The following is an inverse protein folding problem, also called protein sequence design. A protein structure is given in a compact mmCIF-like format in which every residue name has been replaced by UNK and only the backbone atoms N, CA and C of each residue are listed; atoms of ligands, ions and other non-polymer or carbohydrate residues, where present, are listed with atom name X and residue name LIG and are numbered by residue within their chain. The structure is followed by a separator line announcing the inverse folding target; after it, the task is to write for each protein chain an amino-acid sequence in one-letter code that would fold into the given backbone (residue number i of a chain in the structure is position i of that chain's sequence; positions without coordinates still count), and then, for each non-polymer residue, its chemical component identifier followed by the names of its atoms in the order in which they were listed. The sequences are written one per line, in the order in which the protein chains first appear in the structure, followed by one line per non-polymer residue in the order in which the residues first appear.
data_IF_600490931604
#
_entry.id   IF_600490931604
#
_cell.length_a   1.000
_cell.length_b   1.000
_cell.length_c   1.000
_cell.angle_alpha   90.00
_cell.angle_beta   90.00
_cell.angle_gamma   90.00
#
_symmetry.space_group_name_H-M   'P 1'
#
loop_
_entity.id
_entity.type
_entity.pdbx_description
1 polymer ?
#
# COMPACT_ATOMS: atom_id res chain seq x y z
N UNK A 1 40.12 -11.71 53.49
CA UNK A 1 38.79 -12.22 54.31
C UNK A 1 37.63 -10.52 55.23
N UNK A 2 37.00 -10.32 54.05
CA UNK A 2 35.60 -9.33 54.05
C UNK A 2 34.38 -9.88 54.63
N UNK A 3 33.60 -9.55 55.87
CA UNK A 3 32.45 -10.04 56.20
C UNK A 3 31.54 -9.08 55.34
N UNK A 4 29.95 -9.50 55.14
CA UNK A 4 28.95 -9.05 54.34
C UNK A 4 28.22 -7.96 55.11
N UNK A 5 27.80 -7.02 54.60
CA UNK A 5 26.99 -5.87 54.87
C UNK A 5 25.70 -5.85 53.47
N UNK A 6 24.26 -5.94 54.55
CA UNK A 6 22.78 -5.67 53.88
C UNK A 6 23.18 -4.28 53.76
N UNK A 7 22.71 -3.84 52.34
CA UNK A 7 22.36 -2.95 52.40
C UNK A 7 20.01 -3.05 52.14
N UNK A 8 19.88 -1.93 52.59
CA UNK A 8 18.33 -1.89 52.87
C UNK A 8 17.47 -1.15 51.76
N UNK A 9 16.45 -2.16 51.89
CA UNK A 9 15.49 -1.90 50.40
C UNK A 9 15.07 -0.38 50.73
N UNK A 10 14.64 0.48 49.78
CA UNK A 10 14.39 1.71 49.70
C UNK A 10 12.91 1.37 48.61
N UNK A 11 11.76 2.03 48.95
CA UNK A 11 10.58 1.82 48.69
C UNK A 11 10.51 2.91 47.45
N UNK A 12 10.46 2.22 46.48
CA UNK A 12 10.10 2.98 44.90
C UNK A 12 8.51 3.52 45.06
N UNK A 13 8.55 5.20 44.71
CA UNK A 13 7.29 5.28 44.76
C UNK A 13 5.94 4.89 44.01
N UNK A 14 4.90 4.27 43.85
CA UNK A 14 4.26 4.13 42.69
C UNK A 14 3.40 5.16 41.78
N UNK A 15 3.88 5.38 40.94
CA UNK A 15 3.33 6.47 39.85
C UNK A 15 2.24 5.86 39.14
N UNK A 16 1.36 6.56 39.17
CA UNK A 16 -0.44 6.70 38.96
C UNK A 16 -0.09 5.60 37.31
N UNK A 17 -1.40 5.17 37.00
CA UNK A 17 -2.22 4.61 35.90
C UNK A 17 -2.76 5.35 35.60
N UNK A 18 -2.10 6.32 34.54
CA UNK A 18 -2.75 7.21 33.65
C UNK A 18 -3.59 6.22 32.42
N UNK A 19 -4.85 6.19 33.05
CA UNK A 19 -6.28 5.71 32.16
C UNK A 19 -5.69 6.27 30.74
N UNK A 20 -5.54 5.84 29.45
CA UNK A 20 -5.84 6.02 28.15
C UNK A 20 -7.75 6.27 27.92
N UNK A 21 -7.71 7.71 27.60
CA UNK A 21 -9.12 7.71 27.64
C UNK A 21 -9.45 7.33 26.06
N UNK A 22 -9.97 6.75 25.92
CA UNK A 22 -10.53 5.86 24.56
C UNK A 22 -11.40 4.61 24.61
N UNK A 23 -12.79 4.30 25.41
CA UNK A 23 -13.49 3.77 24.96
C UNK A 23 -14.57 4.13 24.05
N UNK A 24 -14.92 2.86 23.21
CA UNK A 24 -16.47 3.14 22.44
C UNK A 24 -15.98 3.66 21.01
N UNK A 25 -16.86 3.24 20.10
CA UNK A 25 -16.99 4.21 18.76
C UNK A 25 -15.91 4.17 17.66
N UNK A 26 -15.21 3.02 17.15
CA UNK A 26 -15.18 2.70 15.56
C UNK A 26 -16.18 1.47 14.53
N UNK A 27 -17.42 1.71 15.05
CA UNK A 27 -18.08 1.14 13.96
C UNK A 27 -17.61 1.21 12.56
N UNK A 28 -16.30 0.49 12.22
CA UNK A 28 -15.90 -0.25 10.94
C UNK A 28 -16.97 -0.44 10.12
N UNK A 29 -17.54 0.68 8.72
CA UNK A 29 -18.46 0.36 7.57
C UNK A 29 -18.45 -0.41 6.67
N UNK A 30 -17.76 -2.08 7.50
CA UNK A 30 -18.07 -2.82 6.35
C UNK A 30 -18.91 -2.72 5.59
N UNK A 31 -18.70 -2.55 4.02
CA UNK A 31 -19.48 -2.02 2.73
C UNK A 31 -19.81 -3.53 2.32
N UNK A 32 -20.46 -4.44 2.74
CA UNK A 32 -21.07 -5.55 1.74
C UNK A 32 -22.45 -5.16 1.00
N UNK A 33 -21.69 -5.87 -0.69
CA UNK A 33 -22.93 -5.30 -1.61
C UNK A 33 -23.06 -6.91 -2.04
N UNK A 34 -24.02 -6.81 -2.19
CA UNK A 34 -25.34 -8.39 -3.13
C UNK A 34 -25.04 -7.84 -4.63
N UNK A 35 -25.12 -8.08 -5.36
CA UNK A 35 -25.31 -7.83 -6.95
C UNK A 35 -26.55 -7.98 -7.27
N UNK A 36 -27.83 -7.24 -7.50
CA UNK A 36 -29.23 -8.20 -8.02
C UNK A 36 -29.03 -9.24 -9.25
N UNK A 37 -29.54 -10.14 -8.66
CA UNK A 37 -28.95 -11.41 -9.51
C UNK A 37 -30.40 -10.96 -11.12
N UNK A 38 -29.61 -11.22 -12.43
CA UNK A 38 -30.71 -10.75 -13.41
C UNK A 38 -31.43 -11.93 -13.53
N UNK A 39 -32.70 -12.21 -13.53
CA UNK A 39 -33.28 -13.49 -14.13
C UNK A 39 -33.48 -13.26 -15.61
N UNK A 40 -33.29 -14.05 -16.29
CA UNK A 40 -34.19 -14.08 -18.25
C UNK A 40 -35.33 -14.30 -17.51
N UNK A 41 -36.59 -13.61 -18.26
CA UNK A 41 -38.24 -13.62 -17.63
C UNK A 41 -39.00 -14.50 -17.99
N UNK A 42 -39.85 -14.25 -17.34
CA UNK A 42 -41.13 -14.91 -17.07
C UNK A 42 -42.22 -13.79 -16.91
N UNK A 43 -42.95 -13.64 -18.79
CA UNK A 43 -44.51 -12.63 -18.27
C UNK A 43 -45.47 -13.73 -18.00
N UNK A 44 -46.40 -13.07 -16.46
CA UNK A 44 -47.37 -13.80 -15.87
C UNK A 44 -48.21 -13.08 -15.50
N UNK A 45 -49.17 -12.08 -16.64
CA UNK A 45 -50.68 -12.32 -16.17
C UNK A 45 -51.18 -11.56 -15.35
N UNK A 46 -51.93 -10.63 -14.69
CA UNK A 46 -52.63 -9.62 -13.38
C UNK A 46 -53.76 -11.14 -13.40
N UNK A 47 -54.00 -10.70 -11.87
CA UNK A 47 -55.43 -11.32 -11.81
C UNK A 47 -55.73 -10.78 -10.44
N UNK A 48 -57.08 -10.20 -10.02
CA UNK A 48 -57.65 -9.61 -9.01
C UNK A 48 -57.75 -11.35 -8.52
N UNK A 49 -57.89 -11.02 -6.96
CA UNK A 49 -59.01 -11.62 -5.95
C UNK A 49 -59.02 -10.99 -4.54
N UNK A 50 -59.99 -10.85 -4.20
CA UNK A 50 -60.78 -9.62 -2.98
C UNK A 50 -60.04 -9.81 -1.62
N UNK A 51 -60.38 -8.61 -1.42
CA UNK A 51 -59.87 -8.46 0.20
C UNK A 51 -61.31 -8.51 1.19
N UNK A 52 -61.69 -9.70 1.64
CA UNK A 52 -62.69 -9.74 2.82
C UNK A 52 -61.97 -9.75 4.42
N UNK A 53 -62.19 -8.66 5.10
CA UNK A 53 -62.80 -9.13 6.65
C UNK A 53 -63.46 -7.88 7.37
N UNK A 54 -63.89 -7.36 7.44
CA UNK A 54 -64.93 -7.03 8.47
C UNK A 54 -63.94 -7.47 10.04
N UNK A 55 -63.89 -7.03 11.30
CA UNK A 55 -64.12 -5.13 11.18
C UNK A 55 -63.91 -5.27 13.16
N UNK A 56 -64.23 -3.92 13.41
CA UNK A 56 -63.63 -3.76 14.55
C UNK A 56 -63.46 -2.21 15.38
N UNK A 57 -64.78 -1.39 15.33
CA UNK A 57 -65.13 -0.29 16.04
C UNK A 57 -65.26 0.42 17.53
N UNK A 58 -64.36 0.90 18.15
CA UNK A 58 -64.54 2.18 19.43
C UNK A 58 -63.53 3.04 19.17
N UNK A 59 -63.54 4.53 19.61
CA UNK A 59 -64.81 4.84 19.89
C UNK A 59 -63.82 6.22 19.92
N UNK A 60 -64.77 7.51 18.90
CA UNK A 60 -64.26 8.95 18.77
C UNK A 60 -64.19 9.42 20.25
N UNK A 61 -63.66 10.54 20.04
CA UNK A 61 -63.52 12.45 20.12
C UNK A 61 -62.26 12.64 19.68
N UNK A 62 -62.24 14.01 18.60
CA UNK A 62 -62.53 14.80 17.97
C UNK A 62 -62.44 16.10 18.98
N UNK A 63 -61.72 17.34 18.88
CA UNK A 63 -60.89 18.22 17.83
C UNK A 63 -59.97 18.84 18.50
N UNK A 64 -59.58 19.98 17.87
CA UNK A 64 -59.38 20.12 16.20
C UNK A 64 -58.04 20.23 15.66
N UNK A 65 -57.60 21.01 14.36
CA UNK A 65 -57.94 22.00 13.64
C UNK A 65 -56.94 22.54 12.95
N UNK A 66 -57.15 22.95 11.82
CA UNK A 66 -56.38 24.26 10.72
C UNK A 66 -54.98 23.72 10.68
N UNK A 67 -55.04 23.71 9.29
CA UNK A 67 -53.52 24.12 8.21
C UNK A 67 -52.60 25.21 8.42
N UNK A 68 -51.73 25.15 7.89
CA UNK A 68 -50.79 25.60 6.19
C UNK A 68 -49.44 25.30 5.92
N UNK A 69 -49.25 24.87 5.28
CA UNK A 69 -47.74 25.05 4.74
C UNK A 69 -47.70 26.23 3.90
N UNK A 70 -46.84 26.90 3.90
CA UNK A 70 -46.19 28.09 2.42
C UNK A 70 -44.61 27.79 2.49
N UNK A 71 -44.08 27.99 1.56
CA UNK A 71 -43.10 27.76 1.02
C UNK A 71 -42.99 29.75 -0.13
N UNK A 72 -41.74 29.83 0.04
CA UNK A 72 -41.51 30.65 -1.24
C UNK A 72 -41.01 32.32 -0.89
N UNK A 73 -40.01 33.13 -1.16
CA UNK A 73 -39.75 33.82 -1.69
C UNK A 73 -39.11 35.56 -1.26
N UNK A 74 -38.28 36.08 -2.03
CA UNK A 74 -38.22 37.55 -2.45
C UNK A 74 -38.56 38.62 -1.42
N UNK A 75 -37.29 39.00 -0.87
CA UNK A 75 -36.94 40.48 -1.48
C UNK A 75 -37.08 41.62 -2.04
N UNK A 76 -37.60 43.38 -2.08
CA UNK A 76 -36.37 43.50 -1.01
C UNK A 76 -36.89 45.06 -0.58
N UNK A 77 -35.80 45.95 0.05
CA UNK A 77 -35.84 47.22 -0.06
C UNK A 77 -34.67 47.92 1.14
N UNK A 78 -34.00 49.26 0.04
CA UNK A 78 -33.24 49.77 0.76
C UNK A 78 -33.56 50.75 1.87
N UNK A 79 -33.00 51.61 2.81
CA UNK A 79 -32.96 52.94 2.78
C UNK A 79 -31.46 53.24 3.61
N UNK A 80 -30.72 54.01 3.11
CA UNK A 80 -29.74 55.18 3.80
C UNK A 80 -30.32 56.05 4.80
N UNK A 81 -28.90 56.02 6.16
CA UNK A 81 -28.44 57.72 6.87
C UNK A 81 -27.32 57.78 7.29
N UNK A 82 -26.63 58.58 6.84
CA UNK A 82 -25.23 59.50 7.81
C UNK A 82 -26.17 59.68 8.99
N UNK A 83 -25.29 59.90 10.41
CA UNK A 83 -24.30 60.51 9.91
C UNK A 83 -23.34 60.42 11.58
N UNK A 84 -22.49 61.44 11.72
CA UNK A 84 -20.68 61.52 12.16
C UNK A 84 -21.41 61.11 14.19
N UNK A 85 -19.98 60.60 14.75
CA UNK A 85 -19.44 61.22 15.96
C UNK A 85 -18.86 60.09 16.56
N UNK A 86 -17.66 60.31 17.83
CA UNK A 86 -16.79 61.55 17.74
C UNK A 86 -15.64 60.95 18.14
N UNK A 87 -14.26 61.73 18.22
CA UNK A 87 -13.14 61.16 19.05
C UNK A 87 -12.66 60.44 19.67
N UNK A 88 -11.40 60.25 19.72
CA UNK A 88 -10.59 59.37 20.18
C UNK A 88 -8.98 59.33 20.41
N UNK A 89 -8.14 59.56 20.21
CA UNK A 89 -6.67 60.01 19.64
C UNK A 89 -6.26 58.55 20.37
N UNK A 90 -5.31 57.29 20.28
CA UNK A 90 -4.14 56.73 20.96
C UNK A 90 -2.91 56.98 20.02
N UNK A 91 -2.15 57.28 20.22
CA UNK A 91 -0.90 57.02 19.51
C UNK A 91 -0.09 56.00 18.42
N UNK A 92 0.56 56.21 17.92
CA UNK A 92 1.41 55.47 17.21
C UNK A 92 2.28 54.03 18.02
N UNK A 93 1.71 53.02 17.68
CA UNK A 93 2.94 52.00 18.20
C UNK A 93 2.98 51.20 16.41
N UNK A 94 3.87 51.16 16.02
CA UNK A 94 4.70 50.88 14.85
C UNK A 94 4.21 49.33 14.75
N UNK A 95 3.12 49.05 14.09
CA UNK A 95 3.17 47.41 13.55
C UNK A 95 4.18 47.14 12.74
N UNK A 96 4.96 45.66 13.69
CA UNK A 96 6.41 45.37 12.84
C UNK A 96 5.96 44.99 10.77
N UNK A 97 6.60 45.28 10.26
CA UNK A 97 6.20 45.15 8.61
C UNK A 97 6.14 43.96 8.78
N UNK A 98 4.65 43.41 8.01
CA UNK A 98 4.48 42.23 7.28
C UNK A 98 5.73 41.67 6.70
N UNK A 99 6.52 40.79 7.12
CA UNK A 99 7.62 40.01 6.29
C UNK A 99 7.22 39.71 4.81
N UNK A 100 7.79 40.33 3.66
CA UNK A 100 7.11 39.54 2.93
C UNK A 100 6.78 37.62 3.08
N UNK A 101 5.86 38.02 2.00
CA UNK A 101 5.30 36.27 2.34
C UNK A 101 5.91 35.48 1.30
N UNK A 102 6.79 34.89 1.60
CA UNK A 102 7.97 34.08 0.59
C UNK A 102 6.64 33.60 -0.46
N UNK A 103 7.14 33.57 -1.73
CA UNK A 103 5.90 33.34 -2.83
C UNK A 103 5.95 31.89 -2.69
N UNK A 104 4.63 30.76 -2.25
CA UNK A 104 4.54 29.60 -1.94
C UNK A 104 5.21 28.65 -2.95
N UNK A 105 5.65 29.23 -4.48
CA UNK A 105 6.44 28.17 -5.37
C UNK A 105 7.75 28.45 -4.86
N UNK A 106 8.27 29.43 -4.41
CA UNK A 106 10.11 29.49 -3.75
C UNK A 106 10.42 28.77 -2.37
N UNK A 107 9.62 28.33 -1.75
CA UNK A 107 9.63 27.94 -0.69
C UNK A 107 9.75 26.70 -0.90
N UNK A 108 8.61 26.16 -1.75
CA UNK A 108 8.70 24.50 -2.45
C UNK A 108 10.29 24.90 -3.27
N UNK A 109 10.70 25.49 -3.93
CA UNK A 109 11.82 25.26 -4.26
C UNK A 109 12.98 25.29 -3.57
N UNK A 110 13.00 25.37 -2.40
CA UNK A 110 14.13 25.67 -1.49
C UNK A 110 14.09 24.08 -0.96
N UNK A 111 12.86 23.74 0.05
CA UNK A 111 12.44 22.37 0.17
C UNK A 111 12.94 21.51 -1.05
N UNK A 112 12.90 21.45 -1.68
CA UNK A 112 13.31 20.51 -2.78
C UNK A 112 14.67 20.58 -2.97
N UNK A 113 15.85 21.41 -3.28
CA UNK A 113 16.79 21.75 -3.44
C UNK A 113 17.56 21.25 -2.10
N UNK A 114 16.86 21.38 -0.58
CA UNK A 114 17.17 20.62 0.76
C UNK A 114 17.34 19.62 0.46
N UNK A 115 16.38 18.73 0.19
CA UNK A 115 15.97 17.40 0.15
C UNK A 115 17.28 17.02 -1.16
N UNK A 116 17.13 17.77 -2.06
CA UNK A 116 18.07 16.66 -2.99
C UNK A 116 19.30 16.55 -2.46
N UNK A 117 19.94 18.09 -1.92
CA UNK A 117 21.19 18.10 -1.48
C UNK A 117 21.18 17.27 -0.20
N UNK A 118 20.46 17.07 0.74
CA UNK A 118 20.33 15.72 2.03
C UNK A 118 20.28 14.39 0.84
N UNK A 119 19.26 14.44 -0.04
CA UNK A 119 19.48 12.61 -0.58
C UNK A 119 20.84 12.71 -1.41
N UNK A 120 21.70 13.44 -1.85
CA UNK A 120 23.02 13.69 -2.51
C UNK A 120 23.81 13.35 -1.26
N UNK A 121 23.83 14.23 -0.53
CA UNK A 121 25.14 13.60 0.99
C UNK A 121 24.63 11.84 1.60
N UNK A 122 23.41 11.52 2.04
CA UNK A 122 23.02 10.57 2.65
C UNK A 122 23.59 9.19 1.73
N UNK A 123 23.34 9.45 -0.12
CA UNK A 123 24.32 8.48 -0.50
C UNK A 123 25.81 8.13 -1.22
N UNK A 124 26.01 9.50 -0.28
CA UNK A 124 27.86 9.24 -0.32
C UNK A 124 27.73 8.81 0.64
N UNK A 125 27.20 8.66 1.95
CA UNK A 125 27.62 7.96 2.92
C UNK A 125 26.73 6.51 3.21
N UNK A 126 26.08 5.97 1.79
CA UNK A 126 25.78 4.80 2.10
C UNK A 126 26.29 3.37 2.35
N UNK A 127 26.27 2.68 2.95
CA UNK A 127 26.45 1.34 2.83
C UNK A 127 26.65 0.35 1.60
N UNK A 128 27.40 0.14 1.58
CA UNK A 128 27.72 -1.09 -0.17
C UNK A 128 27.96 -1.87 0.61
N UNK A 129 26.82 -2.76 -0.23
CA UNK A 129 27.51 -4.07 -0.20
C UNK A 129 27.97 -5.16 -1.44
N UNK A 130 29.03 -6.24 -1.20
CA UNK A 130 29.72 -6.81 -2.29
C UNK A 130 28.98 -7.67 -3.57
N UNK A 131 27.66 -7.01 -3.96
CA UNK A 131 26.55 -7.68 -5.06
C UNK A 131 26.01 -6.10 -4.80
N UNK A 132 25.26 -6.38 -6.06
CA UNK A 132 24.50 -4.78 -6.57
C UNK A 132 23.10 -5.08 -5.95
N UNK A 133 22.79 -3.80 -6.12
CA UNK A 133 21.65 -3.61 -5.42
C UNK A 133 20.53 -2.99 -6.23
N UNK A 134 19.48 -3.62 -6.41
CA UNK A 134 18.25 -3.28 -7.08
C UNK A 134 17.35 -2.41 -6.21
N UNK A 135 16.62 -1.26 -6.43
CA UNK A 135 16.17 -0.61 -5.51
C UNK A 135 14.52 -0.60 -6.15
N UNK A 136 12.84 -1.30 -5.59
CA UNK A 136 12.21 -0.80 -6.28
C UNK A 136 10.94 -0.21 -5.09
N UNK A 137 10.93 1.27 -5.59
CA UNK A 137 9.80 2.12 -4.61
C UNK A 137 9.01 2.77 -5.02
N UNK A 138 8.21 3.65 -4.68
CA UNK A 138 7.45 4.55 -5.03
C UNK A 138 8.08 6.30 -4.20
N UNK A 139 7.57 7.54 -4.83
CA UNK A 139 7.64 8.43 -3.75
C UNK A 139 6.11 8.70 -3.25
N UNK A 140 4.82 8.14 -3.02
CA UNK A 140 3.82 8.02 -2.48
C UNK A 140 3.80 7.11 -1.53
N UNK A 141 2.66 7.44 -0.47
CA UNK A 141 1.71 6.34 0.38
C UNK A 141 1.00 5.68 0.24
N UNK A 142 1.21 4.53 -0.08
CA UNK A 142 -0.39 3.39 -0.25
C UNK A 142 0.68 2.24 -1.39
N UNK A 143 -0.27 1.38 -1.78
CA UNK A 143 0.30 0.30 -2.42
C UNK A 143 -0.12 0.65 -4.22
N UNK A 144 0.90 0.74 -4.74
CA UNK A 144 1.40 0.94 -5.96
C UNK A 144 2.14 -0.62 -6.49
N UNK A 145 1.80 -1.65 -6.25
CA UNK A 145 2.10 -3.04 -6.87
C UNK A 145 3.91 -3.04 -6.66
N UNK A 146 4.49 -2.41 -5.64
CA UNK A 146 6.13 -2.37 -5.05
C UNK A 146 6.37 -3.99 -5.11
N UNK A 147 5.71 -4.36 -4.19
CA UNK A 147 5.87 -6.05 -4.07
C UNK A 147 5.77 -6.70 -5.26
N UNK A 148 4.40 -6.71 -6.21
CA UNK A 148 4.76 -7.26 -7.31
C UNK A 148 5.67 -7.65 -8.19
N UNK A 149 6.28 -5.89 -8.42
CA UNK A 149 7.37 -5.61 -9.49
C UNK A 149 8.40 -5.94 -8.52
N UNK A 150 8.57 -5.98 -7.37
CA UNK A 150 9.82 -6.78 -7.01
C UNK A 150 10.06 -8.11 -6.90
N UNK A 151 8.97 -8.89 -7.49
CA UNK A 151 8.92 -10.08 -7.65
C UNK A 151 8.92 -10.47 -9.12
N UNK A 152 8.72 -9.47 -9.88
CA UNK A 152 8.88 -9.44 -11.05
C UNK A 152 10.17 -9.33 -11.84
N UNK A 153 11.19 -8.41 -10.52
CA UNK A 153 12.38 -8.13 -11.56
C UNK A 153 13.00 -8.97 -10.77
N UNK A 154 12.68 -9.69 -9.74
CA UNK A 154 13.74 -10.74 -9.19
C UNK A 154 13.64 -11.95 -9.69
N UNK A 155 12.34 -12.05 -10.77
CA UNK A 155 12.18 -13.68 -11.24
C UNK A 155 12.87 -13.18 -12.67
N UNK A 156 13.12 -12.02 -12.92
CA UNK A 156 14.12 -11.59 -14.58
C UNK A 156 15.53 -11.95 -14.14
N UNK A 157 15.66 -11.42 -13.19
CA UNK A 157 17.39 -11.79 -12.05
C UNK A 157 17.54 -13.26 -12.48
N UNK A 158 16.57 -13.74 -11.85
CA UNK A 158 16.51 -15.15 -11.66
C UNK A 158 16.82 -16.07 -12.90
N UNK A 159 15.71 -15.71 -13.97
CA UNK A 159 15.76 -16.02 -15.20
C UNK A 159 16.99 -16.15 -16.47
N UNK A 160 17.94 -15.28 -15.22
CA UNK A 160 19.33 -14.34 -16.22
C UNK A 160 20.64 -15.23 -15.47
N UNK A 161 20.22 -16.47 -14.54
CA UNK A 161 20.82 -16.86 -13.65
C UNK A 161 21.66 -16.22 -12.51
N UNK A 162 20.57 -15.35 -12.18
CA UNK A 162 21.81 -14.87 -11.15
C UNK A 162 20.86 -15.62 -9.54
N UNK A 163 21.38 -15.29 -8.57
CA UNK A 163 20.82 -15.98 -7.31
C UNK A 163 20.32 -14.74 -6.52
N UNK A 164 18.77 -14.27 -6.90
CA UNK A 164 18.33 -13.10 -5.77
C UNK A 164 18.41 -13.07 -4.37
N UNK A 165 17.86 -11.71 -3.93
CA UNK A 165 18.02 -11.67 -2.64
C UNK A 165 17.15 -10.54 -2.33
N UNK A 166 15.53 -10.73 -1.40
CA UNK A 166 14.40 -9.83 -1.85
C UNK A 166 14.75 -9.43 -0.49
N UNK A 167 15.06 -8.09 -0.11
CA UNK A 167 14.99 -7.93 0.93
C UNK A 167 13.88 -6.53 1.74
N UNK A 168 13.29 -6.96 2.32
CA UNK A 168 12.87 -6.19 3.24
C UNK A 168 12.07 -5.31 4.20
N UNK A 169 11.76 -4.52 5.01
CA UNK A 169 11.01 -4.28 6.21
C UNK A 169 10.40 -4.96 7.26
N UNK A 170 9.49 -5.88 6.40
CA UNK A 170 8.83 -6.26 7.44
C UNK A 170 7.57 -5.49 7.98
N UNK A 171 7.14 -4.92 6.99
CA UNK A 171 5.70 -4.17 7.36
C UNK A 171 4.95 -4.47 8.03
N UNK A 172 3.61 -4.61 8.56
CA UNK A 172 3.11 -5.93 9.18
C UNK A 172 2.79 -6.30 10.31
N UNK A 173 4.54 -6.52 10.81
CA UNK A 173 5.11 -7.46 11.96
C UNK A 173 4.32 -7.05 12.85
N UNK A 174 4.33 -8.12 14.05
CA UNK A 174 4.03 -7.89 15.35
C UNK A 174 5.10 -7.82 16.57
N UNK A 175 5.62 -8.34 16.04
CA UNK A 175 7.16 -8.68 16.63
C UNK A 175 8.44 -8.10 15.94
N UNK A 176 9.20 -7.08 16.37
CA UNK A 176 10.59 -7.00 16.04
C UNK A 176 11.61 -7.89 16.60
N UNK A 177 12.32 -8.96 15.28
CA UNK A 177 13.13 -9.63 15.95
C UNK A 177 14.35 -8.55 15.89
N UNK A 178 15.67 -8.77 17.11
CA UNK A 178 17.02 -7.80 17.13
C UNK A 178 17.47 -9.14 16.21
N UNK A 179 17.64 -8.52 15.08
CA UNK A 179 18.95 -8.96 13.79
C UNK A 179 17.66 -8.92 12.74
N UNK A 180 17.90 -9.78 11.58
CA UNK A 180 17.58 -10.38 10.80
C UNK A 180 16.79 -11.72 10.74
N UNK A 181 15.30 -11.60 9.94
CA UNK A 181 14.71 -12.75 10.05
C UNK A 181 14.47 -13.22 8.61
N UNK A 182 14.93 -14.94 8.49
CA UNK A 182 14.88 -15.19 7.28
C UNK A 182 13.50 -15.92 7.14
N UNK A 183 13.30 -15.58 6.06
CA UNK A 183 11.95 -16.15 5.62
C UNK A 183 11.52 -16.96 4.29
N UNK A 184 12.96 -17.01 3.78
CA UNK A 184 13.44 -18.16 2.20
C UNK A 184 14.61 -17.61 2.37
N UNK A 185 15.09 -18.95 2.64
CA UNK A 185 16.70 -19.26 1.88
C UNK A 185 16.32 -19.83 0.57
N UNK A 186 15.43 -19.94 -0.68
CA UNK A 186 15.63 -19.54 -1.78
C UNK A 186 15.36 -21.32 -2.06
N UNK A 187 15.49 -21.77 -1.39
CA UNK A 187 14.87 -23.63 -1.56
C UNK A 187 14.25 -23.99 -0.36
N UNK A 188 13.58 -23.56 1.05
CA UNK A 188 11.96 -23.77 1.76
C UNK A 188 12.07 -21.83 1.91
N UNK A 189 10.66 -22.11 2.63
CA UNK A 189 10.13 -20.80 3.26
C UNK A 189 9.68 -21.31 4.89
N UNK A 190 10.72 -20.46 5.20
CA UNK A 190 11.48 -20.34 6.59
C UNK A 190 10.50 -19.58 7.26
N UNK A 191 9.56 -20.46 8.15
CA UNK A 191 8.29 -19.53 8.72
C UNK A 191 9.09 -19.73 10.39
N UNK A 192 8.86 -18.43 11.26
CA UNK A 192 9.34 -17.99 12.54
C UNK A 192 11.09 -18.18 12.49
N UNK A 193 11.67 -18.05 11.37
CA UNK A 193 12.92 -18.37 11.47
C UNK A 193 13.44 -19.18 12.06
N UNK A 194 13.28 -20.33 11.82
CA UNK A 194 13.54 -21.54 12.40
C UNK A 194 13.51 -23.05 11.04
N UNK A 195 14.16 -24.10 11.15
CA UNK A 195 13.67 -24.86 10.01
C UNK A 195 12.92 -26.45 10.91
N UNK A 196 11.86 -25.33 11.26
CA UNK A 196 10.84 -26.19 12.10
C UNK A 196 9.49 -25.85 10.96
N UNK A 197 8.70 -26.92 11.61
CA UNK A 197 7.03 -27.27 10.25
C UNK A 197 6.32 -25.56 10.68
N UNK A 198 6.24 -24.85 9.82
CA UNK A 198 4.84 -23.79 9.95
C UNK A 198 3.77 -23.75 10.99
N UNK A 199 3.86 -22.97 12.17
CA UNK A 199 2.76 -22.59 13.30
C UNK A 199 2.34 -21.12 13.36
N UNK A 200 1.33 -21.01 13.74
CA UNK A 200 0.33 -19.96 13.21
C UNK A 200 0.79 -18.67 13.86
N UNK A 201 1.95 -18.68 14.72
CA UNK A 201 2.18 -17.27 14.98
C UNK A 201 3.34 -16.83 14.34
N UNK A 202 3.82 -17.42 12.77
CA UNK A 202 5.15 -17.57 12.31
C UNK A 202 4.90 -15.41 11.26
N UNK A 203 3.50 -15.18 10.87
CA UNK A 203 2.89 -14.29 10.80
C UNK A 203 3.64 -12.86 11.05
N UNK A 204 3.52 -12.84 12.32
CA UNK A 204 3.68 -12.17 13.53
C UNK A 204 5.03 -11.51 13.50
N UNK A 205 5.86 -12.74 13.01
CA UNK A 205 7.44 -12.53 12.90
C UNK A 205 7.87 -11.80 10.92
N UNK A 206 7.71 -12.79 10.47
CA UNK A 206 8.05 -12.82 9.09
C UNK A 206 6.92 -11.78 8.52
N UNK A 207 5.74 -11.29 8.90
CA UNK A 207 4.85 -9.99 7.67
C UNK A 207 4.59 -11.35 6.85
N UNK A 208 3.21 -10.49 6.41
CA UNK A 208 2.40 -10.36 5.19
C UNK A 208 3.21 -10.64 3.57
N UNK A 209 3.77 -9.55 3.65
CA UNK A 209 4.48 -8.96 1.84
C UNK A 209 5.83 -9.99 1.89
N UNK A 210 6.53 -10.56 2.93
CA UNK A 210 7.58 -10.87 2.60
C UNK A 210 7.60 -12.59 2.18
N UNK A 211 6.47 -13.16 3.14
CA UNK A 211 5.43 -14.34 2.82
C UNK A 211 5.13 -14.69 1.43
N UNK A 212 4.04 -12.95 0.77
CA UNK A 212 4.28 -13.48 -0.39
C UNK A 212 5.33 -13.38 -1.53
N UNK A 213 6.11 -12.67 -1.02
CA UNK A 213 7.58 -12.94 -2.27
C UNK A 213 8.43 -13.76 -1.97
N UNK A 214 7.90 -14.84 -1.11
CA UNK A 214 9.11 -15.95 -0.95
C UNK A 214 8.09 -16.87 -1.37
N UNK A 215 6.80 -17.01 -1.81
CA UNK A 215 5.97 -17.86 -2.86
C UNK A 215 5.89 -17.07 -4.45
N UNK A 216 6.42 -16.17 -4.45
CA UNK A 216 6.00 -15.57 -5.55
C UNK A 216 7.03 -15.36 -6.77
N UNK A 217 8.20 -16.11 -6.13
CA UNK A 217 9.57 -15.69 -6.27
C UNK A 217 10.63 -17.11 -6.14
N UNK A 218 10.30 -18.87 -6.29
CA UNK A 218 10.52 -19.70 -5.82
C UNK A 218 11.99 -19.69 -5.95
N UNK A 219 13.15 -20.09 -5.31
CA UNK A 219 14.87 -20.38 -5.93
C UNK A 219 15.35 -18.77 -5.15
N UNK A 220 14.25 -17.24 -4.82
CA UNK A 220 14.98 -16.61 -4.44
C UNK A 220 15.13 -16.53 -2.53
N UNK A 221 15.96 -16.35 -1.78
CA UNK A 221 16.10 -15.72 -0.37
C UNK A 221 15.49 -14.51 -0.25
N UNK A 222 14.57 -14.55 0.67
CA UNK A 222 13.73 -13.41 1.26
C UNK A 222 14.09 -13.45 2.74
N UNK A 223 14.89 -11.77 2.83
CA UNK A 223 15.18 -11.53 4.26
C UNK A 223 14.38 -10.26 4.76
N UNK A 224 14.28 -9.69 6.06
CA UNK A 224 13.34 -8.97 7.01
C UNK A 224 14.15 -8.61 7.75
N UNK A 225 14.59 -7.33 7.58
CA UNK A 225 15.36 -6.45 8.47
C UNK A 225 15.11 -5.06 8.80
N UNK A 226 15.27 -4.37 9.56
CA UNK A 226 15.21 -2.60 9.15
C UNK A 226 16.13 -1.92 9.32
N UNK A 227 17.77 -2.76 9.13
CA UNK A 227 18.82 -2.69 8.59
C UNK A 227 19.26 -3.52 7.48
N UNK A 228 18.91 -3.18 6.46
CA UNK A 228 19.15 -3.92 5.16
C UNK A 228 20.71 -4.47 4.65
N UNK A 229 21.80 -3.25 5.21
CA UNK A 229 22.89 -3.66 4.82
C UNK A 229 23.20 -5.48 5.45
N UNK A 230 22.70 -5.26 6.74
CA UNK A 230 22.92 -6.56 7.75
C UNK A 230 21.82 -7.82 7.22
N UNK A 231 20.86 -7.42 5.94
CA UNK A 231 20.59 -8.71 6.05
C UNK A 231 21.04 -9.02 4.44
N UNK A 232 21.10 -7.72 3.24
CA UNK A 232 22.84 -8.19 2.56
C UNK A 232 23.43 -9.05 2.36
N UNK A 233 24.48 -8.99 3.61
CA UNK A 233 25.71 -9.02 4.02
C UNK A 233 25.36 -10.64 4.47
N UNK A 234 24.25 -10.69 5.16
CA UNK A 234 23.73 -12.42 5.71
C UNK A 234 23.63 -13.04 4.25
N UNK A 235 22.55 -12.88 3.18
CA UNK A 235 22.49 -13.45 2.12
C UNK A 235 23.32 -13.92 1.16
N UNK A 236 24.51 -12.93 0.65
CA UNK A 236 25.75 -13.05 0.40
C UNK A 236 26.64 -14.30 0.63
N UNK A 237 26.80 -14.05 1.98
CA UNK A 237 27.35 -15.09 3.04
C UNK A 237 26.82 -16.68 3.04
N UNK A 238 25.71 -16.38 3.72
CA UNK A 238 24.71 -17.62 3.75
C UNK A 238 24.46 -18.69 2.65
N UNK A 239 23.49 -17.80 1.55
CA UNK A 239 23.01 -17.99 1.10
C UNK A 239 23.49 -18.34 -0.86
N UNK A 240 24.29 -17.44 -0.94
CA UNK A 240 25.52 -17.12 -1.92
C UNK A 240 24.58 -16.39 -3.41
N UNK A 241 24.11 -15.47 -2.19
CA UNK A 241 23.07 -14.56 -3.33
C UNK A 241 24.31 -13.63 -4.29
N UNK A 242 23.96 -13.47 -5.39
CA UNK A 242 24.51 -12.35 -6.09
C UNK A 242 23.95 -11.16 -6.61
N UNK A 243 22.68 -10.99 -6.47
CA UNK A 243 22.21 -9.44 -6.13
C UNK A 243 21.11 -9.07 -5.51
N UNK A 244 20.88 -8.31 -4.94
CA UNK A 244 19.71 -7.89 -3.76
C UNK A 244 18.84 -7.11 -4.46
N UNK A 245 17.38 -7.08 -3.95
CA UNK A 245 16.31 -6.46 -4.59
C UNK A 245 15.48 -5.93 -3.23
N UNK A 246 15.54 -4.82 -3.17
CA UNK A 246 14.32 -4.02 -1.93
C UNK A 246 13.31 -3.65 -2.23
N UNK A 247 12.40 -4.25 -1.65
CA UNK A 247 11.08 -3.86 -1.72
C UNK A 247 10.38 -2.50 -0.93
N UNK A 248 10.32 -1.76 -1.40
CA UNK A 248 9.78 -0.39 -0.72
C UNK A 248 11.46 0.40 -0.77
N UNK A 249 11.87 0.45 -1.46
CA UNK A 249 13.42 0.58 -1.25
C UNK A 249 14.21 2.03 -1.28
N UNK A 250 13.44 2.85 -1.89
CA UNK A 250 13.37 4.34 -2.59
C UNK A 250 13.65 5.57 -1.26
N UNK A 251 13.03 5.12 -0.20
CA UNK A 251 13.11 5.75 0.46
C UNK A 251 14.60 5.48 1.97
N UNK A 252 14.72 4.21 1.58
CA UNK A 252 15.97 3.79 2.84
C UNK A 252 17.40 3.94 1.60
N UNK A 253 17.68 5.70 2.35
CA UNK A 253 19.04 5.97 1.99
C UNK A 253 20.51 5.54 2.27
N UNK A 254 20.27 4.79 3.80
CA UNK A 254 21.69 3.93 4.46
C UNK A 254 22.54 3.17 3.41
N UNK A 255 21.35 2.50 2.71
CA UNK A 255 22.20 1.15 1.60
C UNK A 255 22.51 2.01 0.56
N UNK A 256 23.65 1.65 -0.18
CA UNK A 256 23.89 2.13 -1.61
C UNK A 256 23.44 1.12 -2.14
N UNK A 257 22.41 1.63 -3.91
CA UNK A 257 21.64 1.32 -5.01
C UNK A 257 22.50 1.45 -5.96
N UNK A 258 22.66 0.52 -7.05
CA UNK A 258 23.17 0.23 -8.14
C UNK A 258 22.09 0.63 -9.30
N UNK A 259 20.59 0.67 -8.60
CA UNK A 259 19.60 0.88 -9.62
C UNK A 259 18.66 0.94 -9.31
N UNK A 260 18.05 2.33 -9.08
CA UNK A 260 16.86 2.59 -8.12
C UNK A 260 15.58 2.76 -9.23
N UNK A 261 14.53 1.92 -9.44
CA UNK A 261 13.65 1.82 -10.15
C UNK A 261 12.14 2.38 -9.29
N UNK A 262 11.17 3.24 -9.90
CA UNK A 262 10.46 4.00 -9.09
C UNK A 262 9.09 4.02 -10.16
N UNK A 263 8.06 3.81 -9.08
CA UNK A 263 6.62 3.38 -10.04
C UNK A 263 5.89 4.77 -9.47
N UNK A 264 5.46 5.34 -10.64
CA UNK A 264 5.40 6.77 -10.43
C UNK A 264 3.56 6.97 -10.95
N UNK A 265 2.35 7.16 -10.18
CA UNK A 265 1.07 7.39 -11.20
C UNK A 265 0.95 9.05 -11.13
N UNK A 266 -0.02 9.23 -11.84
CA UNK A 266 0.10 10.75 -12.80
C UNK A 266 -0.65 11.35 -11.39
N UNK A 267 -1.35 10.77 -10.40
CA UNK A 267 -1.75 11.56 -8.95
C UNK A 267 -0.54 11.71 -8.38
N UNK A 268 0.41 11.12 -8.56
CA UNK A 268 1.59 11.71 -7.77
C UNK A 268 2.31 13.10 -8.28
N UNK A 269 2.57 13.18 -9.67
CA UNK A 269 2.86 14.26 -10.28
C UNK A 269 2.45 15.66 -10.17
N UNK A 270 1.44 15.72 -9.64
CA UNK A 270 0.66 16.90 -9.02
C UNK A 270 0.77 17.02 -7.59
N UNK A 271 1.38 15.81 -6.94
CA UNK A 271 1.24 15.51 -5.38
C UNK A 271 1.95 16.84 -4.71
N UNK A 272 1.52 16.52 -3.42
CA UNK A 272 2.28 17.40 -2.27
C UNK A 272 2.86 16.46 -1.46
N UNK A 273 4.05 16.56 -0.67
CA UNK A 273 4.41 15.92 0.54
C UNK A 273 3.25 16.04 1.53
N UNK A 274 3.57 15.12 2.81
CA UNK A 274 2.84 14.44 4.17
C UNK A 274 3.36 15.90 4.16
N UNK A 275 2.65 16.59 5.47
CA UNK A 275 0.97 16.19 5.86
C UNK A 275 0.67 16.82 4.67
N UNK A 276 0.59 17.37 3.88
CA UNK A 276 -0.04 18.39 2.81
C UNK A 276 -0.52 17.66 1.77
N UNK A 277 -0.41 16.30 1.81
CA UNK A 277 -1.05 15.27 0.24
C UNK A 277 -0.17 14.16 0.47
N UNK A 278 -0.62 13.21 0.03
CA UNK A 278 0.46 12.00 0.41
C UNK A 278 1.95 11.51 -0.22
N UNK A 279 2.30 12.47 -0.82
CA UNK A 279 3.54 12.11 -1.33
C UNK A 279 4.99 12.12 -0.18
N UNK A 280 5.20 11.26 -0.14
CA UNK A 280 6.78 10.71 1.01
C UNK A 280 8.29 11.51 0.70
N UNK A 281 8.15 11.99 -0.53
CA UNK A 281 9.15 12.88 -0.90
C UNK A 281 8.83 13.81 -2.15
N UNK A 282 8.78 14.50 -2.28
CA UNK A 282 8.42 15.73 -3.41
C UNK A 282 8.90 15.22 -4.73
N UNK A 283 8.22 15.61 -6.04
CA UNK A 283 8.11 15.06 -7.16
C UNK A 283 9.89 15.15 -7.75
N UNK A 284 9.96 16.36 -7.35
CA UNK A 284 12.07 16.54 -7.79
C UNK A 284 12.46 15.53 -7.50
N UNK A 285 12.18 14.59 -6.51
CA UNK A 285 13.31 13.36 -5.68
C UNK A 285 13.71 12.21 -6.84
N UNK A 286 12.84 12.07 -8.39
CA UNK A 286 12.60 11.39 -9.38
C UNK A 286 14.03 11.79 -10.09
N UNK A 287 14.86 13.03 -10.19
CA UNK A 287 15.92 12.73 -10.58
C UNK A 287 17.26 12.17 -10.31
N UNK A 288 16.69 10.82 -9.31
CA UNK A 288 17.44 10.45 -8.44
C UNK A 288 17.19 8.86 -8.82
N UNK A 289 16.30 8.56 -10.08
CA UNK A 289 15.70 7.09 -10.43
C UNK A 289 16.40 6.94 -11.61
N UNK A 290 16.95 5.77 -11.43
CA UNK A 290 17.46 5.19 -12.86
C UNK A 290 16.40 4.57 -14.08
N UNK A 291 15.63 4.18 -13.63
CA UNK A 291 13.81 4.42 -14.44
C UNK A 291 12.37 4.66 -13.73
N UNK A 292 11.53 5.18 -14.68
CA UNK A 292 10.36 5.56 -13.77
C UNK A 292 9.22 4.54 -14.52
N UNK A 293 8.62 3.90 -13.56
CA UNK A 293 7.42 2.78 -13.60
C UNK A 293 6.19 3.83 -14.09
N UNK A 294 5.51 3.97 -15.01
CA UNK A 294 4.32 4.49 -15.04
C UNK A 294 3.23 3.89 -14.76
N UNK A 295 2.55 4.12 -13.21
CA UNK A 295 1.46 3.22 -13.16
C UNK A 295 -0.13 3.85 -14.16
N UNK A 296 0.01 3.70 -15.24
CA UNK A 296 -0.67 4.45 -16.35
C UNK A 296 -2.55 3.20 -16.08
N UNK A 297 -2.76 2.63 -15.36
CA UNK A 297 -3.86 2.15 -15.14
C UNK A 297 -4.45 1.23 -16.52
N UNK A 298 -5.62 0.73 -16.42
CA UNK A 298 -6.04 -0.64 -17.12
C UNK A 298 -6.98 0.52 -18.81
N UNK A 299 -6.24 2.00 -18.90
CA UNK A 299 -6.88 2.79 -19.50
C UNK A 299 -6.50 2.78 -21.00
N UNK A 300 -4.72 2.71 -20.77
CA UNK A 300 -3.40 2.77 -21.57
C UNK A 300 -3.67 2.12 -22.71
N UNK A 301 -4.55 2.08 -23.43
CA UNK A 301 -4.70 1.04 -24.97
C UNK A 301 -2.81 1.43 -25.48
N UNK A 302 -2.62 0.46 -25.72
CA UNK A 302 -0.95 0.06 -26.86
C UNK A 302 -1.49 0.92 -27.95
N UNK A 303 -1.60 2.07 -28.06
CA UNK A 303 -1.71 2.72 -29.52
C UNK A 303 -1.02 4.21 -29.38
N UNK A 304 0.41 4.44 -29.23
CA UNK A 304 1.00 4.97 -29.04
C UNK A 304 2.76 4.67 -28.57
N UNK A 305 3.50 4.11 -30.13
CA UNK A 305 4.88 3.58 -29.54
C UNK A 305 5.93 5.18 -29.51
N UNK A 306 7.01 4.22 -28.74
CA UNK A 306 8.18 5.40 -28.68
C UNK A 306 7.58 6.62 -27.86
N UNK A 307 7.47 6.83 -26.63
CA UNK A 307 7.71 8.11 -25.64
C UNK A 307 6.89 8.07 -24.91
N UNK A 308 5.92 7.57 -23.85
CA UNK A 308 5.67 7.86 -22.65
C UNK A 308 6.89 8.79 -21.96
N UNK A 309 6.94 10.09 -22.15
CA UNK A 309 7.85 10.98 -21.81
C UNK A 309 7.82 10.95 -19.89
N UNK A 310 9.31 10.43 -19.85
CA UNK A 310 9.71 10.34 -18.28
C UNK A 310 9.28 12.11 -18.00
N UNK A 311 8.59 11.93 -16.51
CA UNK A 311 7.84 13.30 -16.23
C UNK A 311 9.16 14.00 -16.33
N UNK A 312 9.11 15.64 -16.36
CA UNK A 312 10.47 16.52 -16.58
C UNK A 312 11.10 16.89 -15.21
N UNK A 313 11.24 15.68 -14.40
CA UNK A 313 11.38 16.08 -12.96
C UNK A 313 12.45 14.36 -12.81
N UNK A 314 12.12 13.45 -13.69
CA UNK A 314 13.28 12.48 -13.94
C UNK A 314 14.61 13.00 -14.17
N UNK A 315 15.02 12.37 -13.76
CA UNK A 315 16.99 12.68 -14.82
C UNK A 315 16.00 12.75 -16.28
N UNK A 316 17.11 13.78 -17.42
CA UNK A 316 16.44 13.69 -18.65
C UNK A 316 16.74 12.50 -19.92
N UNK A 317 17.54 11.76 -18.61
CA UNK A 317 18.19 10.20 -19.04
C UNK A 317 17.49 9.17 -18.74
N UNK A 318 16.66 9.23 -17.98
CA UNK A 318 16.14 7.93 -17.67
C UNK A 318 14.75 7.46 -18.19
N UNK A 319 15.33 6.13 -18.70
CA UNK A 319 13.84 5.73 -19.23
C UNK A 319 12.43 5.38 -18.37
N UNK A 320 11.70 5.56 -19.16
CA UNK A 320 10.61 5.56 -18.62
C UNK A 320 9.74 4.17 -19.29
N UNK A 321 8.87 3.36 -18.53
CA UNK A 321 8.04 2.38 -18.84
C UNK A 321 7.01 2.19 -18.45
N UNK A 322 5.83 1.58 -19.42
CA UNK A 322 4.73 1.68 -18.16
C UNK A 322 4.48 0.60 -17.60
N UNK A 323 3.45 0.57 -16.57
CA UNK A 323 3.17 -0.52 -15.81
C UNK A 323 2.06 -1.24 -16.09
N UNK A 324 2.00 -2.48 -16.50
CA UNK A 324 0.65 -3.18 -16.61
C UNK A 324 0.47 -4.13 -15.76
N UNK A 325 -0.79 -4.00 -15.23
CA UNK A 325 -1.13 -5.01 -14.74
C UNK A 325 -2.90 -5.85 -14.95
N UNK A 326 -2.54 -7.27 -14.74
CA UNK A 326 -3.67 -7.59 -14.67
C UNK A 326 -3.90 -9.29 -13.54
N UNK A 327 -4.78 -9.82 -13.97
CA UNK A 327 -5.18 -11.18 -12.72
C UNK A 327 -5.28 -12.15 -14.14
N UNK A 328 -5.14 -13.04 -13.74
CA UNK A 328 -6.00 -14.41 -14.20
C UNK A 328 -6.93 -14.47 -14.81
N UNK A 329 -7.57 -14.79 -15.83
CA UNK A 329 -9.04 -14.30 -16.79
C UNK A 329 -9.64 -15.83 -15.98
N UNK A 330 -10.95 -15.21 -15.52
CA UNK A 330 -11.94 -16.56 -14.79
C UNK A 330 -11.98 -17.53 -16.29
N UNK A 331 -11.61 -18.59 -15.43
CA UNK A 331 -11.51 -20.16 -16.05
C UNK A 331 -12.93 -20.91 -16.53
N UNK A 332 -14.39 -20.31 -15.75
CA UNK A 332 -15.50 -20.45 -15.78
C UNK A 332 -16.38 -19.87 -15.13
N UNK A 333 -18.00 -19.69 -15.23
CA UNK A 333 -18.78 -18.63 -15.03
C UNK A 333 -19.49 -18.73 -13.31
N UNK A 334 -18.72 -19.79 -12.41
CA UNK A 334 -19.22 -20.30 -11.68
C UNK A 334 -19.18 -18.82 -10.69
N UNK A 335 -20.35 -18.37 -9.82
CA UNK A 335 -20.29 -17.18 -8.97
C UNK A 335 -19.45 -17.33 -8.09
N UNK A 336 -19.04 -16.32 -7.92
CA UNK A 336 -18.00 -15.96 -6.86
C UNK A 336 -17.99 -14.72 -5.80
N UNK A 337 -17.51 -15.03 -4.78
CA UNK A 337 -17.92 -13.26 -3.83
C UNK A 337 -16.71 -13.07 -3.53
N UNK A 338 -16.51 -11.91 -4.10
CA UNK A 338 -14.84 -11.14 -3.63
C UNK A 338 -15.10 -10.47 -2.53
N UNK A 339 -13.45 -10.41 -2.19
CA UNK A 339 -13.27 -9.92 -0.20
C UNK A 339 -11.96 -9.34 -0.97
N UNK A 340 -11.35 -8.17 -0.30
CA UNK A 340 -10.91 -7.37 -0.47
C UNK A 340 -10.63 -6.25 1.23
N UNK A 341 -9.23 -6.58 1.59
CA UNK A 341 -8.96 -5.76 2.96
C UNK A 341 -7.68 -4.71 2.58
N UNK A 342 -7.36 -4.21 1.50
CA UNK A 342 -6.73 -3.30 1.21
C UNK A 342 -7.51 -1.76 0.36
N UNK A 343 -5.82 -0.57 0.37
CA UNK A 343 -6.57 0.99 0.42
C UNK A 343 -7.42 1.05 -0.43
N UNK A 344 -7.54 0.28 -1.83
CA UNK A 344 -9.11 0.28 -2.77
C UNK A 344 -9.16 -0.47 -2.94
N UNK A 345 -10.52 -1.59 -2.14
CA UNK A 345 -11.03 -2.87 -2.88
C UNK A 345 -11.93 -2.44 -3.67
N UNK A 346 -12.39 -1.35 -4.35
CA UNK A 346 -13.05 -1.47 -5.96
C UNK A 346 -12.62 -1.67 -6.73
N UNK A 347 -11.11 -1.29 -6.80
CA UNK A 347 -9.87 -1.45 -7.95
C UNK A 347 -9.77 -3.28 -8.53
N UNK A 348 -9.99 -3.90 -7.10
CA UNK A 348 -9.81 -5.53 -7.04
C UNK A 348 -11.07 -5.93 -7.68
N UNK A 349 -12.03 -5.48 -7.12
CA UNK A 349 -13.67 -5.88 -7.99
C UNK A 349 -13.82 -5.52 -9.28
N UNK A 350 -13.21 -4.33 -9.38
CA UNK A 350 -13.70 -4.03 -10.98
C UNK A 350 -12.65 -4.64 -11.81
N UNK A 351 -11.65 -5.23 -11.59
CA UNK A 351 -10.42 -5.93 -12.16
C UNK A 351 -11.14 -7.30 -12.45
N UNK A 352 -12.00 -7.99 -11.41
CA UNK A 352 -12.33 -9.20 -11.33
C UNK A 352 -13.58 -9.45 -12.68
N UNK A 353 -14.40 -8.25 -12.00
CA UNK A 353 -15.67 -7.80 -13.76
C UNK A 353 -14.56 -7.84 -14.77
N UNK A 354 -13.61 -7.07 -14.99
CA UNK A 354 -12.92 -6.82 -16.11
C UNK A 354 -12.46 -8.23 -16.63
N UNK A 355 -11.96 -9.10 -15.78
CA UNK A 355 -11.48 -9.76 -15.94
C UNK A 355 -12.36 -11.49 -16.04
N UNK A 356 -13.79 -11.04 -16.34
CA UNK A 356 -14.94 -11.67 -16.99
C UNK A 356 -15.50 -13.15 -15.61
N UNK A 357 -14.91 -12.40 -14.47
CA UNK A 357 -15.66 -13.64 -13.14
C UNK A 357 -17.33 -12.44 -12.95
N UNK A 358 -17.79 -13.96 -12.43
CA UNK A 358 -19.21 -13.80 -11.64
C UNK A 358 -19.12 -13.48 -10.71
N UNK A 359 -19.05 -12.32 -10.62
CA UNK A 359 -18.63 -11.54 -9.08
C UNK A 359 -20.57 -11.39 -8.70
N UNK A 360 -20.94 -12.16 -7.73
CA UNK A 360 -22.35 -12.09 -6.87
C UNK A 360 -22.42 -11.25 -5.96
N UNK A 361 -21.18 -10.71 -5.20
CA UNK A 361 -21.14 -10.20 -4.32
C UNK A 361 -20.23 -9.16 -3.73
N UNK A 362 -19.86 -8.22 -3.16
CA UNK A 362 -18.53 -7.99 -2.80
C UNK A 362 -18.17 -7.54 -1.08
N UNK A 363 -17.20 -7.28 -0.31
CA UNK A 363 -17.16 -7.44 1.30
C UNK A 363 -15.52 -6.62 0.84
N UNK A 364 -16.37 -5.35 1.18
CA UNK A 364 -14.77 -4.18 1.63
C UNK A 364 -14.07 -4.26 2.88
N UNK A 365 -12.73 -4.43 3.20
CA UNK A 365 -12.18 -4.18 4.86
C UNK A 365 -10.86 -3.14 4.28
N UNK A 366 -10.34 -2.19 5.80
CA UNK A 366 -9.62 -1.82 5.87
C UNK A 366 -8.23 -2.09 5.10
N UNK A 367 -6.81 -1.53 4.52
CA UNK A 367 -6.07 -1.89 4.42
C UNK A 367 -5.08 -2.78 5.64
N UNK A 368 -4.75 -3.33 5.62
CA UNK A 368 -4.37 -4.72 6.83
C UNK A 368 -4.99 -4.75 8.13
N UNK A 369 -6.40 -5.29 7.32
CA UNK A 369 -7.55 -5.64 8.21
C UNK A 369 -7.31 -6.99 8.30
N UNK A 370 -6.93 -7.44 10.49
CA UNK A 370 -7.15 -8.88 11.06
C UNK A 370 -7.98 -9.40 10.87
N UNK A 371 -8.52 -10.37 10.02
CA UNK A 371 -9.50 -11.33 10.27
C UNK A 371 -9.85 -12.04 11.46
N UNK A 372 -10.83 -11.73 12.22
CA UNK A 372 -11.30 -12.37 12.99
C UNK A 372 -12.34 -13.77 12.97
N UNK A 373 -12.48 -14.41 14.06
CA UNK A 373 -13.33 -15.44 13.54
C UNK A 373 -15.11 -15.14 13.09
N UNK A 374 -15.41 -14.25 13.90
CA UNK A 374 -16.66 -13.84 13.45
C UNK A 374 -16.66 -12.95 12.26
N UNK A 375 -15.70 -12.13 12.02
CA UNK A 375 -15.22 -12.16 10.32
C UNK A 375 -15.78 -12.82 9.49
N UNK A 376 -15.17 -14.20 9.82
CA UNK A 376 -15.52 -15.70 9.13
C UNK A 376 -16.34 -16.02 8.56
N UNK A 377 -17.34 -16.02 9.72
CA UNK A 377 -18.30 -16.32 9.67
C UNK A 377 -19.26 -15.49 8.78
N UNK A 378 -19.28 -14.15 9.14
CA UNK A 378 -20.46 -13.06 8.00
C UNK A 378 -19.88 -12.88 7.31
N UNK A 379 -18.28 -13.05 6.34
CA UNK A 379 -18.11 -13.51 5.23
C UNK A 379 -18.73 -14.78 4.61
N UNK A 380 -18.54 -15.94 5.15
CA UNK A 380 -19.19 -17.12 4.28
C UNK A 380 -20.85 -17.11 4.35
N UNK A 381 -21.69 -16.65 5.29
CA UNK A 381 -22.84 -16.19 5.66
C UNK A 381 -23.32 -15.24 4.36
N UNK A 382 -22.35 -14.30 4.40
CA UNK A 382 -22.87 -13.46 2.79
C UNK A 382 -22.70 -14.11 1.51
N UNK A 383 -21.49 -14.29 1.34
CA UNK A 383 -21.20 -15.58 0.29
C UNK A 383 -22.23 -16.54 0.12
N UNK A 384 -22.89 -17.28 1.10
CA UNK A 384 -24.03 -18.18 0.60
C UNK A 384 -24.83 -17.59 0.72
N UNK A 385 -25.28 -16.37 1.03
CA UNK A 385 -26.40 -15.65 0.62
C UNK A 385 -26.30 -15.26 -0.63
N UNK A 386 -25.68 -14.79 -1.01
CA UNK A 386 -25.25 -14.32 -2.55
C UNK A 386 -25.33 -15.51 -3.19
N UNK A 387 -25.44 -16.86 -2.88
CA UNK A 387 -25.57 -17.58 -3.96
C UNK A 387 -23.86 -17.99 -4.52
N UNK A 388 -22.93 -17.58 -3.59
CA UNK A 388 -21.31 -17.68 -4.38
C UNK A 388 -21.09 -19.38 -3.76
N UNK A 389 -19.95 -20.24 -5.08
CA UNK A 389 -19.14 -21.02 -4.85
C UNK A 389 -17.85 -21.04 -4.21
N UNK A 390 -17.48 -20.29 -4.22
CA UNK A 390 -16.36 -19.37 -3.62
C UNK A 390 -15.99 -18.06 -3.07
N UNK A 391 -14.90 -17.79 -2.55
CA UNK A 391 -14.69 -16.07 -1.92
C UNK A 391 -13.44 -16.11 -2.63
N UNK A 392 -13.32 -15.15 -3.50
CA UNK A 392 -11.91 -14.87 -4.22
C UNK A 392 -11.96 -13.74 -3.69
N UNK A 393 -10.32 -13.55 -3.03
CA UNK A 393 -9.26 -12.64 -2.62
C UNK A 393 -8.36 -12.24 -2.88
N UNK A 394 -7.16 -11.24 -2.42
CA UNK A 394 -5.80 -10.78 -2.42
C UNK A 394 -4.84 -11.58 -2.22
N UNK A 395 -3.86 -11.62 -2.53
CA UNK A 395 -2.57 -12.16 -2.06
C UNK A 395 -2.27 -11.47 -0.62
N UNK A 396 -2.78 -10.18 -0.36
CA UNK A 396 -2.65 -9.95 0.77
C UNK A 396 -3.46 -10.34 2.12
N UNK A 397 -4.25 -10.55 1.28
CA UNK A 397 -5.62 -10.91 2.33
C UNK A 397 -5.34 -12.59 2.27
N UNK A 398 -5.07 -13.00 1.32
CA UNK A 398 -5.55 -15.18 1.83
C UNK A 398 -3.98 -15.32 2.53
N UNK A 399 -3.29 -15.03 2.63
CA UNK A 399 -2.16 -14.66 3.96
C UNK A 399 -2.53 -14.57 5.38
N UNK A 400 -3.71 -13.87 5.70
CA UNK A 400 -3.96 -13.68 6.71
C UNK A 400 -5.35 -14.17 7.26
N UNK A 401 -5.94 -15.28 5.80
CA UNK A 401 -7.49 -16.31 5.70
C UNK A 401 -6.77 -17.28 5.81
N UNK A 402 -5.04 -17.83 5.90
CA UNK A 402 -4.98 -19.18 6.07
C UNK A 402 -5.49 -20.03 7.40
N UNK A 403 -5.62 -19.27 8.16
CA UNK A 403 -5.83 -19.92 9.81
C UNK A 403 -7.42 -20.21 9.75
N UNK A 404 -8.26 -20.02 8.24
CA UNK A 404 -9.38 -20.10 8.45
C UNK A 404 -10.07 -21.02 7.21
N UNK A 405 -8.51 -21.62 6.18
CA UNK A 405 -8.92 -22.11 5.05
C UNK A 405 -10.06 -23.27 5.11
N UNK A 406 -10.29 -23.84 6.66
CA UNK A 406 -11.22 -24.86 6.13
C UNK A 406 -12.72 -24.36 6.26
N UNK A 407 -13.47 -25.48 5.32
CA UNK A 407 -14.86 -25.04 5.42
C UNK A 407 -15.67 -25.20 4.12
N UNK A 408 -16.72 -25.39 3.79
CA UNK A 408 -17.56 -25.54 2.72
C UNK A 408 -17.05 -24.76 1.45
N UNK A 409 -17.41 -23.21 2.11
CA UNK A 409 -16.84 -22.45 1.31
C UNK A 409 -15.12 -21.49 1.10
N UNK A 410 -15.16 -22.20 -0.24
CA UNK A 410 -12.98 -21.90 0.44
C UNK A 410 -13.05 -20.55 -0.21
N UNK A 411 -11.65 -20.41 0.35
CA UNK A 411 -10.97 -18.83 0.15
C UNK A 411 -9.94 -19.17 -1.20
N UNK A 412 -10.04 -18.49 -2.23
CA UNK A 412 -9.20 -18.55 -3.00
C UNK A 412 -8.51 -17.42 -3.55
N UNK A 413 -6.80 -17.42 -4.02
CA UNK A 413 -6.51 -16.43 -4.17
C UNK A 413 -6.55 -15.89 -5.47
N UNK A 414 -6.55 -14.77 -6.03
CA UNK A 414 -6.43 -13.81 -7.33
C UNK A 414 -5.04 -13.37 -7.15
N UNK A 415 -4.12 -13.98 -7.80
CA UNK A 415 -2.63 -13.12 -7.82
C UNK A 415 -3.00 -11.75 -8.63
N UNK A 416 -2.14 -10.71 -8.22
CA UNK A 416 -2.55 -9.61 -8.86
C UNK A 416 -0.48 -9.49 -10.11
N UNK A 417 -0.65 -10.27 -11.45
CA UNK A 417 0.38 -10.17 -12.39
C UNK A 417 0.69 -8.98 -12.39
N UNK A 418 2.00 -8.47 -12.53
CA UNK A 418 2.73 -7.47 -13.07
C UNK A 418 3.61 -7.85 -14.40
N UNK A 419 3.37 -6.72 -15.40
CA UNK A 419 4.71 -6.83 -16.34
C UNK A 419 5.20 -5.38 -16.43
N UNK A 420 6.40 -5.17 -16.92
CA UNK A 420 6.70 -3.47 -17.79
C UNK A 420 7.03 -3.65 -18.86
N UNK A 421 6.45 -2.53 -19.71
CA UNK A 421 6.11 -2.18 -20.93
C UNK A 421 7.01 -1.65 -21.48
N UNK A 422 8.03 -1.38 -22.66
CA UNK A 422 8.21 -3.05 -23.41
C UNK A 422 9.07 -3.78 -22.42
N UNK A 423 8.62 -5.26 -23.03
CA UNK A 423 9.49 -6.01 -21.72
C UNK A 423 10.86 -6.25 -22.22
N UNK A 424 11.04 -6.70 -23.51
CA UNK A 424 12.25 -7.05 -24.16
C UNK A 424 13.28 -5.67 -23.48
N UNK A 425 12.99 -4.39 -23.67
CA UNK A 425 13.65 -3.38 -23.44
C UNK A 425 14.03 -3.14 -21.92
N UNK A 426 12.67 -3.28 -21.19
CA UNK A 426 13.03 -3.14 -19.59
C UNK A 426 14.19 -3.98 -19.33
N UNK A 427 14.30 -5.38 -19.85
CA UNK A 427 15.01 -6.69 -19.61
C UNK A 427 16.27 -5.85 -19.89
N UNK A 428 16.84 -5.73 -20.56
CA UNK A 428 17.62 -5.65 -21.77
C UNK A 428 18.50 -4.51 -20.62
N UNK A 429 17.66 -3.26 -20.76
CA UNK A 429 18.52 -2.05 -20.24
C UNK A 429 18.31 -2.65 -18.49
N UNK A 430 17.73 -4.04 -17.42
CA UNK A 430 17.86 -4.25 -16.00
C UNK A 430 19.42 -4.65 -16.14
N UNK A 431 19.40 -5.71 -17.07
CA UNK A 431 20.54 -6.98 -17.15
C UNK A 431 22.21 -6.10 -17.48
N UNK A 432 21.82 -5.02 -18.34
CA UNK A 432 22.95 -4.49 -18.57
C UNK A 432 23.45 -3.10 -17.36
N UNK A 433 22.58 -2.99 -16.48
CA UNK A 433 22.25 -2.03 -15.26
C UNK A 433 22.91 -3.01 -14.07
N UNK A 434 22.22 -4.07 -14.27
CA UNK A 434 23.48 -5.19 -12.95
C UNK A 434 24.51 -5.32 -13.39
N UNK A 435 24.44 -5.90 -14.84
CA UNK A 435 25.97 -6.02 -15.26
C UNK A 435 27.30 -5.23 -15.35
N UNK A 436 26.85 -4.16 -15.54
CA UNK A 436 27.75 -3.13 -15.43
C UNK A 436 28.11 -2.86 -13.94
N UNK A 437 27.26 -2.76 -12.79
CA UNK A 437 27.56 -2.73 -11.25
C UNK A 437 28.45 -3.86 -10.82
N UNK A 438 28.66 -4.58 -11.34
CA UNK A 438 29.27 -6.17 -11.40
C UNK A 438 30.48 -5.92 -11.98
N UNK A 439 30.53 -4.87 -12.83
CA UNK A 439 32.07 -4.66 -13.08
C UNK A 439 32.58 -3.70 -12.69
N UNK A 440 32.34 -3.03 -12.07
CA UNK A 440 32.35 -1.77 -11.41
C UNK A 440 33.33 -2.30 -10.16
N UNK A 441 32.72 -3.45 -9.48
CA UNK A 441 32.95 -3.73 -8.27
C UNK A 441 34.34 -4.56 -8.82
N UNK A 442 34.39 -5.06 -9.54
CA UNK A 442 35.68 -5.88 -9.92
C UNK A 442 36.84 -5.48 -10.24
N UNK A 443 36.82 -3.90 -10.86
CA UNK A 443 37.78 -3.18 -10.78
C UNK A 443 38.42 -2.09 -9.67
N UNK A 444 37.46 -1.76 -8.56
CA UNK A 444 37.16 -1.45 -6.97
C UNK A 444 38.30 -2.32 -6.62
N UNK A 445 38.01 -3.62 -6.27
CA UNK A 445 38.95 -4.97 -5.75
C UNK A 445 40.22 -5.03 -6.19
N UNK A 446 40.49 -5.03 -7.64
CA UNK A 446 41.83 -5.22 -8.73
C UNK A 446 42.45 -4.08 -8.16
N UNK A 447 41.93 -2.52 -7.77
CA UNK A 447 42.62 -1.47 -7.16
C UNK A 447 42.89 -1.52 -5.92
N UNK A 448 42.47 -2.13 -4.65
CA UNK A 448 42.40 -2.40 -3.37
C UNK A 448 43.55 -3.62 -3.27
N UNK A 449 43.56 -4.50 -3.92
CA UNK A 449 44.42 -5.40 -3.91
C UNK A 449 46.17 -5.43 -4.57
N UNK A 450 45.84 -4.02 -5.19
CA UNK A 450 47.23 -3.45 -5.37
C UNK A 450 47.77 -2.58 -4.90
N UNK A 451 47.82 -2.49 -3.38
CA UNK A 451 47.88 -1.43 -2.83
C UNK A 451 48.11 -1.79 -1.45
#
# INVERSE_FOLDING_TARGET
MGRAQRARAGRARQADRVRPVHAEFRGDRVRVRVEPGGHPGERRSRAHLDAGAAGGRFGRARAAGRSRARAGRSEPRRHAADDRGDRGLVADAERPRRGAAVPRGELRRVIASLYSAYRRAARADAHRLARPVVSIGNISMGGRGKTPLAAHVARLLAASGERPSILSRGYGREIASDGVTVVSDGQTILRGGRAEPARPNDLAHSGDEPLMLARAVPGAAVLVCDERALAGTLAERAFGCTVHVLDDGFQHHHLHRDVDIVIVADEDLSGRPVPFGRLREPVASLQFADAVILDVGPSFSSGGGAGAKAPAYASAAAPAYALKRSIAPAKDSRPVFALAGIAKPERFFDSLKTAGYNVVGTMGFADHHRYSASDIARIRDAAANAGASAIVTTSKDIVRLEAFAGGAMPFVEIPLDVSVEPADEFRAWLLARVAEALGAEASSDAKAASR
#
